data_IF_801118287566
#
_entry.id   IF_801118287566
#
_cell.length_a   1.000
_cell.length_b   1.000
_cell.length_c   1.000
_cell.angle_alpha   90.00
_cell.angle_beta   90.00
_cell.angle_gamma   90.00
#
_symmetry.space_group_name_H-M   'P 1'
#
loop_
_entity.id
_entity.type
_entity.pdbx_description
1 polymer ?
#
# COMPACT_ATOMS: atom_id res chain seq x y z
N UNK A 1 19.54 0.12 5.16
CA UNK A 1 18.22 0.01 5.68
C UNK A 1 17.35 -0.13 4.68
N UNK A 2 16.29 -0.89 5.01
CA UNK A 2 15.27 -1.83 4.17
C UNK A 2 14.10 -0.75 4.19
N UNK A 3 13.27 -0.18 3.76
CA UNK A 3 11.73 0.07 3.61
C UNK A 3 10.85 -1.26 3.69
N UNK A 4 9.90 -1.18 4.95
CA UNK A 4 8.63 -1.83 4.37
C UNK A 4 7.57 -0.90 4.04
N UNK A 5 7.17 -2.00 3.21
CA UNK A 5 6.12 -1.34 1.81
C UNK A 5 4.69 -1.90 2.49
N UNK A 6 3.93 -1.22 2.26
CA UNK A 6 2.53 -1.97 2.26
C UNK A 6 1.63 -1.50 1.32
N UNK A 7 0.99 -2.17 0.49
CA UNK A 7 -0.05 -1.82 -0.42
C UNK A 7 -1.59 -1.96 -0.07
N UNK A 8 -2.69 -1.10 -0.20
CA UNK A 8 -3.59 -0.98 -0.18
C UNK A 8 -4.18 -0.64 -1.46
N UNK A 9 -5.10 -1.87 -1.71
CA UNK A 9 -5.79 -2.03 -3.09
C UNK A 9 -5.65 -3.13 -4.00
N UNK A 10 -5.91 -4.48 -3.96
CA UNK A 10 -5.40 -5.43 -4.59
C UNK A 10 -6.55 -5.74 -5.88
N UNK A 11 -6.61 -4.55 -6.81
CA UNK A 11 -7.44 -4.82 -8.13
C UNK A 11 -6.33 -5.00 -9.24
N UNK A 12 -6.55 -5.24 -10.00
CA UNK A 12 -5.94 -4.81 -11.29
C UNK A 12 -4.33 -4.12 -11.10
N UNK A 13 -4.61 -2.28 -10.91
CA UNK A 13 -3.15 -1.83 -10.53
C UNK A 13 -2.42 -2.20 -9.93
N UNK A 14 -3.50 -2.69 -8.12
CA UNK A 14 -2.40 -3.32 -7.03
C UNK A 14 -1.64 -4.22 -7.20
N UNK A 15 -2.26 -5.53 -7.99
CA UNK A 15 -1.52 -6.54 -8.69
C UNK A 15 -0.06 -6.30 -9.23
N UNK A 16 -0.35 -5.11 -10.58
CA UNK A 16 0.93 -4.46 -10.75
C UNK A 16 2.42 -3.54 -10.14
N UNK A 17 1.26 -2.81 -9.36
CA UNK A 17 2.33 -2.36 -8.60
C UNK A 17 3.06 -3.04 -7.17
N UNK A 18 2.67 -4.67 -6.99
CA UNK A 18 3.22 -5.52 -6.32
C UNK A 18 3.95 -6.26 -6.81
N UNK A 19 3.81 -6.75 -8.70
CA UNK A 19 5.25 -6.88 -9.40
C UNK A 19 6.27 -6.25 -9.63
N UNK A 20 6.07 -4.66 -9.69
CA UNK A 20 6.99 -4.11 -9.75
C UNK A 20 7.65 -3.72 -8.63
N UNK A 21 7.02 -4.12 -7.08
CA UNK A 21 7.90 -4.11 -6.01
C UNK A 21 8.66 -5.67 -6.08
N UNK A 22 8.29 -6.72 -6.42
CA UNK A 22 8.70 -7.99 -6.83
C UNK A 22 9.62 -7.80 -7.65
N UNK A 23 9.75 -7.08 -9.00
CA UNK A 23 10.86 -6.83 -9.66
C UNK A 23 12.38 -5.54 -8.99
N UNK A 24 11.87 -4.47 -8.03
CA UNK A 24 12.85 -4.12 -7.52
C UNK A 24 13.56 -5.03 -6.20
N UNK A 25 12.80 -5.78 -5.83
CA UNK A 25 13.61 -6.51 -4.89
C UNK A 25 14.11 -7.48 -5.02
N UNK A 26 14.31 -7.72 -6.77
CA UNK A 26 15.18 -8.78 -7.69
C UNK A 26 16.67 -7.79 -7.23
N UNK A 27 16.79 -6.93 -7.35
CA UNK A 27 18.25 -6.20 -7.62
C UNK A 27 18.12 -5.32 -6.67
N UNK A 28 17.54 -5.41 -5.54
CA UNK A 28 18.24 -4.11 -4.54
C UNK A 28 17.27 -4.82 -3.01
N UNK A 29 17.96 -4.12 -2.32
CA UNK A 29 17.79 -4.21 -0.49
C UNK A 29 16.79 -3.14 -0.22
N UNK A 30 16.85 -1.79 -0.67
CA UNK A 30 15.82 -0.72 -0.24
C UNK A 30 14.38 -0.95 0.04
N UNK A 31 13.62 -1.66 -0.57
CA UNK A 31 12.00 -2.14 -0.16
C UNK A 31 12.26 -3.24 0.03
N UNK A 32 11.15 -3.13 1.30
CA UNK A 32 10.39 -5.15 1.35
C UNK A 32 8.74 -4.83 1.19
N UNK A 33 7.97 -5.84 0.44
CA UNK A 33 6.75 -6.02 0.70
C UNK A 33 6.17 -6.36 2.02
N UNK A 34 5.65 -5.75 2.81
CA UNK A 34 5.38 -6.00 4.77
C UNK A 34 3.80 -6.41 4.18
N UNK A 35 2.94 -5.61 4.05
CA UNK A 35 1.59 -6.04 4.02
C UNK A 35 0.82 -5.59 2.78
N UNK A 36 -0.49 -6.45 2.80
CA UNK A 36 -1.25 -5.79 1.92
C UNK A 36 -2.73 -5.22 2.69
N UNK A 37 -3.64 -4.92 1.92
CA UNK A 37 -4.50 -4.79 2.28
C UNK A 37 -5.97 -4.55 1.19
N UNK A 38 -7.15 -5.24 1.26
CA UNK A 38 -8.55 -4.86 0.62
C UNK A 38 -9.27 -5.51 1.42
N UNK A 39 -10.58 -4.61 1.32
CA UNK A 39 -11.76 -4.96 1.80
C UNK A 39 -11.87 -6.45 1.61
N UNK A 40 -11.86 -6.49 0.39
CA UNK A 40 -12.07 -7.89 0.03
C UNK A 40 -11.00 -9.16 -0.10
N UNK A 41 -11.21 -9.85 1.20
CA UNK A 41 -10.19 -10.95 1.40
C UNK A 41 -9.36 -11.85 0.68
N UNK A 42 -10.33 -12.21 -0.85
CA UNK A 42 -10.11 -13.12 -1.73
C UNK A 42 -9.09 -12.21 -2.58
N UNK A 43 -9.22 -11.29 -2.78
CA UNK A 43 -8.33 -10.19 -3.84
C UNK A 43 -6.97 -9.93 -2.92
N UNK A 44 -6.82 -9.40 -1.30
CA UNK A 44 -6.11 -9.34 -0.86
C UNK A 44 -4.83 -10.90 -1.00
N UNK A 45 -5.72 -12.04 -0.94
CA UNK A 45 -5.44 -13.58 -0.57
C UNK A 45 -4.63 -13.74 -2.63
N UNK A 46 -5.05 -13.37 -3.28
CA UNK A 46 -4.62 -13.83 -4.41
C UNK A 46 -3.30 -12.74 -4.61
N UNK A 47 -3.27 -11.36 -4.13
CA UNK A 47 -1.90 -10.61 -4.30
C UNK A 47 -0.73 -11.38 -3.78
N UNK A 48 -1.36 -11.34 -2.53
CA UNK A 48 -0.32 -12.25 -1.50
C UNK A 48 0.35 -13.48 -2.06
N UNK A 49 -0.74 -14.37 -2.73
CA UNK A 49 -0.10 -15.48 -3.38
C UNK A 49 0.87 -15.58 -4.25
N UNK A 50 0.32 -14.58 -5.07
CA UNK A 50 1.59 -14.58 -6.08
C UNK A 50 2.84 -13.29 -5.40
N UNK A 51 2.78 -12.69 -4.55
CA UNK A 51 3.85 -12.14 -4.04
C UNK A 51 4.48 -12.99 -3.57
N UNK A 52 3.85 -14.11 -2.44
CA UNK A 52 4.75 -15.40 -2.01
C UNK A 52 5.49 -16.26 -3.15
N UNK A 53 4.92 -16.41 -4.13
CA UNK A 53 5.55 -16.95 -5.26
C UNK A 53 6.84 -16.08 -5.87
N UNK A 54 6.67 -14.93 -6.01
CA UNK A 54 7.84 -13.95 -6.25
C UNK A 54 8.79 -13.94 -5.46
N UNK A 55 8.91 -13.77 -4.66
CA UNK A 55 9.48 -13.07 -3.05
C UNK A 55 10.23 -14.11 -2.43
N UNK A 56 9.52 -15.45 -2.25
CA UNK A 56 10.02 -16.38 -1.17
C UNK A 56 9.39 -16.25 -0.14
N UNK A 57 8.47 -14.83 0.44
CA UNK A 57 7.77 -14.76 1.64
C UNK A 57 6.81 -13.93 1.96
N UNK A 58 5.62 -14.54 2.60
CA UNK A 58 3.98 -13.83 2.48
C UNK A 58 4.12 -12.88 2.83
N UNK A 59 3.45 -11.76 1.82
CA UNK A 59 3.19 -10.65 3.11
C UNK A 59 1.78 -10.83 4.07
N UNK A 60 2.04 -9.59 4.67
CA UNK A 60 1.06 -9.96 6.08
C UNK A 60 -0.76 -9.37 5.52
N UNK A 61 -1.41 -10.27 5.76
CA UNK A 61 -2.84 -9.76 4.83
C UNK A 61 -4.01 -9.23 5.80
N UNK A 62 -4.13 -7.88 5.29
CA UNK A 62 -5.26 -6.99 6.21
C UNK A 62 -6.55 -6.93 5.31
N UNK A 63 -7.63 -6.72 6.31
CA UNK A 63 -8.80 -6.06 5.39
C UNK A 63 -9.40 -5.14 5.68
N UNK A 64 -8.50 -5.08 7.40
CA UNK A 64 -8.88 -3.35 7.77
C UNK A 64 -7.76 -2.53 8.00
N UNK A 65 -8.05 -1.37 6.96
CA UNK A 65 -7.32 -0.50 6.72
C UNK A 65 -6.27 0.29 8.18
N UNK A 66 -7.13 0.17 9.44
CA UNK A 66 -6.24 1.04 10.62
C UNK A 66 -5.44 0.00 11.20
N UNK A 67 -6.11 -1.11 11.03
CA UNK A 67 -5.15 -2.63 11.65
C UNK A 67 -3.78 -2.82 10.79
N UNK A 68 -3.98 -2.21 9.60
CA UNK A 68 -2.59 -2.37 8.58
C UNK A 68 -1.52 -1.39 9.01
N UNK A 69 -2.12 -0.45 9.24
CA UNK A 69 -1.25 1.03 9.54
C UNK A 69 -0.88 0.94 11.19
N UNK A 70 -1.34 0.17 12.05
CA UNK A 70 -1.06 0.48 13.53
C UNK A 70 -0.35 -1.37 13.61
N UNK A 71 0.03 -2.10 13.00
CA UNK A 71 0.30 -2.94 13.51
C UNK A 71 1.36 -3.66 12.79
N UNK A 72 1.40 -3.59 11.15
CA UNK A 72 2.15 -4.35 10.66
C UNK A 72 3.51 -3.82 10.25
N UNK A 73 3.72 -2.23 10.84
CA UNK A 73 5.42 -1.85 10.76
C UNK A 73 5.98 -1.44 9.26
N UNK A 74 4.93 -1.58 8.58
CA UNK A 74 5.12 -0.41 7.38
C UNK A 74 5.81 1.24 7.49
N UNK A 75 6.61 1.37 6.72
CA UNK A 75 7.51 2.80 6.54
C UNK A 75 6.86 3.70 5.64
N UNK A 76 6.01 3.09 4.55
CA UNK A 76 5.73 3.96 3.24
C UNK A 76 4.72 2.87 2.64
N UNK A 77 3.47 3.59 2.40
CA UNK A 77 2.01 3.26 2.17
C UNK A 77 2.36 3.26 0.32
N UNK A 78 1.68 2.07 -0.36
CA UNK A 78 1.25 2.52 -1.78
C UNK A 78 -0.59 2.43 -1.49
N UNK A 79 -1.05 3.39 -2.22
CA UNK A 79 -2.37 3.32 -1.91
C UNK A 79 -3.18 3.04 -3.94
N UNK A 80 -3.54 2.65 -3.96
CA UNK A 80 -3.98 2.04 -5.56
C UNK A 80 -5.18 2.06 -5.07
N UNK A 81 -6.04 2.30 -4.73
CA UNK A 81 -8.06 2.64 -4.34
C UNK A 81 -8.29 3.25 -5.04
N UNK A 82 -9.42 3.55 -4.97
CA UNK A 82 -10.63 4.48 -5.75
C UNK A 82 -10.03 5.85 -5.16
N UNK A 83 -10.06 6.66 -6.34
CA UNK A 83 -9.48 7.91 -6.08
C UNK A 83 -10.24 8.82 -4.49
N UNK A 84 -11.83 8.18 -4.29
CA UNK A 84 -12.40 8.91 -3.25
C UNK A 84 -11.67 8.37 -2.14
N UNK A 85 -10.78 7.65 -1.79
CA UNK A 85 -10.35 6.98 -0.70
C UNK A 85 -8.99 7.29 -0.55
N UNK A 86 -8.62 7.73 -1.97
CA UNK A 86 -6.64 8.62 -1.19
C UNK A 86 -6.51 9.24 -0.48
N UNK A 87 -7.88 10.52 -0.09
CA UNK A 87 -7.43 11.50 0.85
C UNK A 87 -7.40 11.17 2.00
N UNK A 88 -8.29 9.97 2.88
CA UNK A 88 -8.50 9.43 3.58
C UNK A 88 -7.47 8.34 4.08
N UNK A 89 -7.36 7.78 3.17
CA UNK A 89 -6.13 6.72 3.47
C UNK A 89 -4.38 7.18 3.93
N UNK A 90 -4.67 8.18 2.87
CA UNK A 90 -3.16 9.20 2.74
C UNK A 90 -3.25 9.71 4.27
N UNK A 91 -3.99 10.47 4.66
CA UNK A 91 -4.29 11.24 5.79
C UNK A 91 -3.89 10.56 7.15
N UNK A 92 -4.48 9.46 7.23
CA UNK A 92 -4.30 8.47 8.41
C UNK A 92 -3.04 7.84 8.52
N UNK A 93 -2.27 7.49 7.46
CA UNK A 93 -1.04 6.93 7.51
C UNK A 93 -0.06 8.11 7.61
N UNK A 94 0.09 9.38 6.94
CA UNK A 94 0.92 10.13 7.28
C UNK A 94 1.01 10.89 8.61
N UNK A 95 -0.23 10.94 9.33
CA UNK A 95 -0.83 11.28 10.71
C UNK A 95 0.45 10.01 11.79
N UNK A 96 0.45 9.22 11.38
CA UNK A 96 1.35 7.80 12.00
C UNK A 96 2.65 7.69 11.44
N UNK A 97 3.18 9.32 10.43
CA UNK A 97 4.44 9.48 9.76
C UNK A 97 5.05 8.28 9.09
N UNK A 98 3.92 7.83 8.67
CA UNK A 98 4.53 6.56 7.42
C UNK A 98 4.15 7.59 5.83
N UNK A 99 5.41 6.89 5.04
CA UNK A 99 5.41 7.79 3.83
C UNK A 99 4.31 7.41 3.04
N UNK A 100 3.74 8.27 1.79
CA UNK A 100 2.64 8.33 1.01
C UNK A 100 3.05 7.98 -0.09
N UNK A 101 2.65 6.68 -1.68
CA UNK A 101 2.48 6.86 -2.81
C UNK A 101 1.27 6.85 -3.01
N UNK A 102 0.51 7.81 -4.16
CA UNK A 102 -0.51 7.77 -3.88
C UNK A 102 -1.26 7.49 -5.72
N UNK A 103 -1.68 6.53 -6.50
CA UNK A 103 -2.21 6.64 -7.80
C UNK A 103 -2.59 8.17 -8.14
N UNK A 104 -2.79 8.21 -8.99
CA UNK A 104 -3.65 9.71 -9.88
C UNK A 104 -4.77 9.62 -10.11
N UNK A 105 -5.45 10.00 -9.78
CA UNK A 105 -5.58 11.86 -9.46
C UNK A 105 -5.24 12.15 -8.20
N UNK A 106 -4.87 12.68 -7.26
CA UNK A 106 -4.34 12.67 -6.01
C UNK A 106 -5.69 12.59 -5.07
N UNK A 107 -6.66 13.64 -5.50
CA UNK A 107 -7.91 13.81 -4.96
C UNK A 107 -9.01 13.77 -5.57
N UNK A 108 -10.31 13.60 -4.90
CA UNK A 108 -11.54 14.42 -5.61
C UNK A 108 -11.76 15.76 -5.74
N UNK A 109 -11.50 16.35 -4.80
CA UNK A 109 -11.22 17.90 -4.58
C UNK A 109 -10.33 18.47 -4.58
N UNK A 110 -9.78 19.64 -5.02
CA UNK A 110 -8.59 20.35 -4.31
C UNK A 110 -8.61 20.58 -2.84
N UNK A 111 -9.84 20.64 -2.20
CA UNK A 111 -9.85 20.76 -0.29
C UNK A 111 -8.87 19.52 -0.03
N UNK A 112 -9.65 17.87 -0.26
CA UNK A 112 -8.96 17.21 -0.12
C UNK A 112 -7.52 17.15 -0.65
N UNK A 113 -6.87 17.52 -1.99
CA UNK A 113 -5.51 17.48 -2.06
C UNK A 113 -4.88 18.22 -1.72
N UNK A 114 -5.54 19.94 -1.60
CA UNK A 114 -4.59 20.48 0.45
C UNK A 114 -4.46 20.16 1.49
N UNK A 115 -5.22 19.08 2.02
CA UNK A 115 -5.48 18.14 3.16
C UNK A 115 -4.50 17.26 3.15
N UNK A 116 -3.94 16.70 2.07
CA UNK A 116 -2.82 15.52 1.72
C UNK A 116 -1.96 16.68 1.43
N UNK A 117 -1.69 17.74 1.26
CA UNK A 117 -0.75 18.32 1.46
C UNK A 117 0.20 18.50 2.16
N UNK A 118 -0.65 19.28 3.36
CA UNK A 118 -0.40 20.08 4.55
C UNK A 118 -0.52 19.25 5.61
N UNK A 119 -0.27 18.08 5.39
CA UNK A 119 -0.09 16.72 6.44
C UNK A 119 1.18 16.51 6.60
#
# INVERSE_FOLDING_TARGET
MTLNLGIVGCGGMGFRHMEGISELMRYSDIARLEAICDLHESAAKHVADIAEKNNGYRPKIYTDFDSMIDESGIDVLDIVTDTKTHHSFAVKAMNKGIHVLTEKPMGVTLKACRQMKEV
#
